data_IF_189515123538
#
_entry.id   IF_189515123538
#
_cell.length_a   1.000
_cell.length_b   1.000
_cell.length_c   1.000
_cell.angle_alpha   90.00
_cell.angle_beta   90.00
_cell.angle_gamma   90.00
#
_symmetry.space_group_name_H-M   'P 1'
#
loop_
_entity.id
_entity.type
_entity.pdbx_description
1 polymer ?
#
# COMPACT_ATOMS: atom_id res chain seq x y z
N UNK A 1 7.73 -32.09 93.96
CA UNK A 1 7.06 -30.79 94.60
C UNK A 1 7.62 -29.59 93.98
N UNK A 2 6.63 -28.95 94.22
CA UNK A 2 6.34 -27.14 94.21
C UNK A 2 7.19 -26.62 92.58
N UNK A 3 6.16 -26.40 92.08
CA UNK A 3 5.87 -25.06 91.20
C UNK A 3 7.30 -23.80 91.74
N UNK A 4 7.32 -22.92 89.99
CA UNK A 4 6.72 -21.52 90.56
C UNK A 4 7.13 -20.37 89.38
N UNK A 5 7.31 -20.44 88.47
CA UNK A 5 6.67 -19.04 87.28
C UNK A 5 7.50 -18.06 88.41
N UNK A 6 8.09 -17.16 87.61
CA UNK A 6 7.62 -15.65 86.98
C UNK A 6 8.26 -15.38 85.80
N UNK A 7 7.88 -14.07 84.57
CA UNK A 7 8.36 -12.99 84.62
C UNK A 7 9.30 -13.08 83.15
N UNK A 8 8.87 -12.70 81.69
CA UNK A 8 9.07 -11.88 81.09
C UNK A 8 9.61 -10.83 80.57
N UNK A 9 10.55 -11.00 79.60
CA UNK A 9 10.52 -9.82 79.11
C UNK A 9 10.86 -10.12 77.75
N UNK A 10 9.47 -9.05 77.07
CA UNK A 10 9.57 -9.07 75.31
C UNK A 10 10.94 -8.40 75.17
N UNK A 11 10.95 -8.84 74.34
CA UNK A 11 12.07 -8.11 72.71
C UNK A 11 11.91 -8.51 71.50
N UNK A 12 10.89 -7.42 71.01
CA UNK A 12 10.36 -7.10 69.89
C UNK A 12 11.90 -6.79 69.13
N UNK A 13 12.72 -7.88 68.25
CA UNK A 13 13.46 -7.59 67.38
C UNK A 13 12.56 -7.38 66.09
N UNK A 14 12.07 -6.28 65.32
CA UNK A 14 11.71 -5.82 64.26
C UNK A 14 12.58 -6.61 63.66
N UNK A 15 12.44 -7.29 62.81
CA UNK A 15 13.75 -7.51 61.53
C UNK A 15 12.88 -6.67 59.95
N UNK A 16 13.66 -5.61 59.84
CA UNK A 16 13.67 -4.96 58.79
C UNK A 16 13.87 -6.01 57.50
N UNK A 17 13.01 -6.38 56.65
CA UNK A 17 12.86 -7.62 56.00
C UNK A 17 12.97 -6.36 54.65
N UNK A 18 13.93 -6.42 54.30
CA UNK A 18 14.28 -5.81 52.95
C UNK A 18 13.53 -6.83 52.05
N UNK A 19 12.60 -5.95 51.83
CA UNK A 19 11.50 -6.38 50.25
C UNK A 19 12.69 -6.19 48.94
N UNK A 20 13.56 -7.44 48.98
CA UNK A 20 14.37 -7.32 47.53
C UNK A 20 13.19 -7.83 46.85
N UNK A 21 12.44 -6.58 46.28
CA UNK A 21 11.61 -6.71 44.78
C UNK A 21 12.27 -6.91 44.13
N UNK A 22 12.08 -8.43 43.13
CA UNK A 22 12.74 -8.80 42.23
C UNK A 22 11.70 -8.38 41.36
N UNK A 23 12.12 -7.90 40.54
CA UNK A 23 11.05 -6.69 39.84
C UNK A 23 11.45 -7.85 38.48
N UNK A 24 10.10 -7.92 38.01
CA UNK A 24 9.79 -9.54 37.10
C UNK A 24 10.35 -8.35 35.94
N UNK A 25 11.46 -8.44 35.17
CA UNK A 25 11.84 -7.50 34.04
C UNK A 25 10.66 -8.90 33.03
N UNK A 26 9.80 -8.25 32.73
CA UNK A 26 8.84 -8.17 31.34
C UNK A 26 9.78 -8.22 30.11
N UNK A 27 10.65 -9.32 29.85
CA UNK A 27 11.52 -9.50 28.68
C UNK A 27 10.18 -9.01 27.22
N UNK A 28 10.15 -7.55 27.19
CA UNK A 28 9.43 -7.47 25.79
C UNK A 28 10.16 -7.73 24.58
N UNK A 29 9.90 -9.00 24.61
CA UNK A 29 10.21 -9.77 23.24
C UNK A 29 10.74 -8.69 22.56
N UNK A 30 12.26 -8.29 22.12
CA UNK A 30 12.29 -7.37 21.20
C UNK A 30 11.34 -8.08 19.66
N UNK A 31 10.58 -6.77 19.56
CA UNK A 31 9.55 -6.66 18.53
C UNK A 31 10.68 -6.30 17.31
N UNK A 32 11.61 -7.42 17.09
CA UNK A 32 11.86 -7.61 15.26
C UNK A 32 10.99 -7.16 14.68
N UNK A 33 11.40 -6.33 14.16
CA UNK A 33 10.92 -5.77 12.88
C UNK A 33 10.25 -6.56 11.21
N UNK A 34 9.22 -7.20 12.33
CA UNK A 34 8.65 -8.15 11.54
C UNK A 34 7.20 -7.65 10.26
N UNK A 35 7.88 -7.29 8.86
CA UNK A 35 7.34 -6.73 8.38
C UNK A 35 6.64 -7.71 7.69
N UNK A 36 5.56 -7.81 7.12
CA UNK A 36 4.58 -8.98 6.16
C UNK A 36 3.88 -8.81 5.48
N UNK A 37 3.70 -8.96 4.15
CA UNK A 37 2.96 -9.13 2.89
C UNK A 37 2.05 -9.71 2.90
N UNK A 38 0.75 -10.04 2.74
CA UNK A 38 -0.27 -10.87 2.63
C UNK A 38 -1.15 -10.59 1.13
N UNK A 39 -0.94 -11.82 0.47
CA UNK A 39 -1.57 -11.30 -1.08
C UNK A 39 -2.83 -12.54 -0.77
N UNK A 40 -4.28 -12.42 -0.69
CA UNK A 40 -5.38 -13.10 -0.42
C UNK A 40 -5.95 -12.86 -1.75
N UNK A 41 -6.65 -14.09 -2.67
CA UNK A 41 -7.38 -14.13 -3.97
C UNK A 41 -8.61 -15.11 -3.60
N UNK A 42 -9.78 -15.50 -4.14
CA UNK A 42 -10.59 -16.21 -4.26
C UNK A 42 -10.57 -16.51 -5.84
N UNK A 43 -10.03 -17.97 -6.02
CA UNK A 43 -9.44 -18.54 -7.18
C UNK A 43 -10.84 -19.06 -8.18
N UNK A 44 -11.77 -19.12 -7.14
CA UNK A 44 -13.27 -19.76 -7.71
C UNK A 44 -14.12 -19.77 -6.81
N UNK A 45 -15.79 -19.28 -6.94
CA UNK A 45 -16.76 -19.26 -6.76
C UNK A 45 -17.52 -20.20 -6.91
N UNK A 46 -18.74 -20.77 -6.01
CA UNK A 46 -19.88 -21.32 -6.79
C UNK A 46 -21.22 -21.14 -5.85
N UNK A 47 -22.44 -21.48 -6.03
CA UNK A 47 -23.29 -21.21 -4.89
C UNK A 47 -23.17 -22.16 -3.55
N UNK A 48 -22.79 -21.62 -2.61
CA UNK A 48 -22.93 -22.18 -1.50
C UNK A 48 -20.86 -22.04 -0.90
N UNK A 49 -20.24 -21.62 -1.71
CA UNK A 49 -19.03 -22.13 -1.50
C UNK A 49 -17.83 -21.09 -2.61
N UNK A 50 -16.73 -21.14 -1.78
CA UNK A 50 -15.50 -20.49 -2.71
C UNK A 50 -14.04 -21.16 -2.45
N UNK A 51 -13.00 -21.06 -3.45
CA UNK A 51 -11.70 -21.57 -3.35
C UNK A 51 -10.98 -20.31 -2.92
N UNK A 52 -10.62 -20.13 -1.25
CA UNK A 52 -9.34 -19.11 -1.18
C UNK A 52 -8.00 -19.32 -1.27
N UNK A 53 -7.26 -18.34 -1.94
CA UNK A 53 -5.36 -18.71 -2.33
C UNK A 53 -4.70 -17.60 -1.52
N UNK A 54 -4.13 -17.91 -0.51
CA UNK A 54 -3.46 -17.34 -0.15
C UNK A 54 -1.63 -17.08 0.21
N UNK A 55 -0.98 -15.86 -0.17
CA UNK A 55 0.38 -16.22 -0.34
C UNK A 55 0.88 -15.14 1.09
N UNK A 56 1.74 -15.78 1.78
CA UNK A 56 2.07 -15.04 2.93
C UNK A 56 3.89 -14.66 2.16
N UNK A 57 4.19 -13.48 2.56
CA UNK A 57 5.49 -12.89 2.15
C UNK A 57 6.19 -12.20 3.64
N UNK A 58 7.49 -12.95 3.84
CA UNK A 58 8.23 -12.16 5.16
C UNK A 58 9.02 -11.35 4.60
N UNK A 59 8.32 -9.73 5.19
CA UNK A 59 9.83 -8.77 5.11
C UNK A 59 10.41 -8.28 6.38
N UNK A 60 10.63 -9.53 7.67
CA UNK A 60 11.20 -8.91 8.22
C UNK A 60 12.55 -9.85 8.34
N UNK A 61 13.02 -10.29 9.83
CA UNK A 61 14.36 -11.32 10.26
C UNK A 61 13.15 -12.85 10.08
N UNK A 62 14.50 -13.53 9.48
CA UNK A 62 13.64 -14.90 9.57
C UNK A 62 13.05 -16.29 10.21
N UNK A 63 11.98 -16.38 9.80
CA UNK A 63 10.99 -16.94 10.91
C UNK A 63 11.05 -18.47 10.59
N UNK A 64 11.05 -19.40 11.66
CA UNK A 64 10.95 -20.70 11.70
C UNK A 64 9.56 -21.30 11.76
N UNK A 65 8.77 -20.74 11.81
CA UNK A 65 7.27 -20.81 12.51
C UNK A 65 6.44 -19.71 11.84
N UNK A 66 5.49 -19.96 11.03
CA UNK A 66 4.28 -18.45 10.67
C UNK A 66 2.48 -18.84 11.55
N UNK A 67 2.03 -18.45 11.70
CA UNK A 67 1.04 -17.95 12.27
C UNK A 67 0.26 -16.83 11.38
N UNK A 68 -0.33 -16.79 10.53
CA UNK A 68 -1.28 -15.74 10.02
C UNK A 68 -2.99 -15.24 10.75
N UNK A 69 -3.17 -14.91 10.51
CA UNK A 69 -4.69 -14.09 11.36
C UNK A 69 -5.26 -13.38 10.46
N UNK A 70 -6.70 -13.50 10.37
CA UNK A 70 -7.96 -12.35 9.75
C UNK A 70 -8.94 -12.62 10.30
N UNK A 71 -9.54 -11.63 9.68
CA UNK A 71 -11.10 -11.78 9.99
C UNK A 71 -12.17 -11.58 8.99
N UNK A 72 -13.32 -12.85 8.47
CA UNK A 72 -14.39 -12.35 7.82
C UNK A 72 -15.20 -11.42 8.26
N UNK A 73 -16.33 -10.51 7.22
CA UNK A 73 -16.73 -9.85 7.22
C UNK A 73 -17.82 -10.01 7.14
N UNK A 74 -18.55 -11.35 6.19
CA UNK A 74 -19.86 -11.51 5.60
C UNK A 74 -20.10 -12.97 5.97
N UNK A 75 -19.71 -13.67 7.12
CA UNK A 75 -20.30 -14.80 7.70
C UNK A 75 -19.85 -16.04 6.99
N UNK A 76 -18.26 -15.55 6.28
CA UNK A 76 -17.50 -16.58 5.58
C UNK A 76 -17.04 -18.25 6.45
N UNK A 77 -17.08 -19.55 6.29
CA UNK A 77 -16.27 -20.26 7.28
C UNK A 77 -15.60 -21.10 6.40
N UNK A 78 -14.24 -21.46 6.66
CA UNK A 78 -13.39 -22.22 5.72
C UNK A 78 -13.75 -23.70 6.55
N UNK A 79 -14.09 -24.25 5.07
CA UNK A 79 -13.93 -25.89 5.65
C UNK A 79 -13.23 -27.08 5.16
N UNK A 80 -12.19 -27.00 4.49
CA UNK A 80 -11.19 -27.70 4.09
C UNK A 80 -9.91 -26.74 3.73
N UNK A 81 -8.47 -27.16 4.32
CA UNK A 81 -7.63 -26.38 3.72
C UNK A 81 -6.24 -27.32 3.50
N UNK A 82 -5.24 -26.86 2.83
CA UNK A 82 -4.34 -27.46 2.36
C UNK A 82 -2.95 -26.32 2.60
N UNK A 83 -1.23 -27.17 2.84
CA UNK A 83 -0.53 -26.38 2.78
C UNK A 83 -0.74 -25.39 4.33
N UNK A 84 -1.29 -25.77 4.82
CA UNK A 84 -1.94 -24.65 6.40
C UNK A 84 -2.86 -26.07 7.34
N UNK A 85 -2.79 -25.49 8.31
CA UNK A 85 -3.81 -25.99 9.69
C UNK A 85 -4.46 -24.44 9.79
N UNK A 86 -5.67 -24.80 9.71
CA UNK A 86 -6.87 -23.42 9.57
C UNK A 86 -7.62 -23.95 10.53
N UNK A 87 -7.84 -22.79 11.12
CA UNK A 87 -8.91 -22.75 12.67
C UNK A 87 -9.65 -21.74 12.40
N UNK A 88 -10.89 -21.50 12.34
CA UNK A 88 -11.91 -20.36 12.47
C UNK A 88 -12.73 -20.50 13.89
N UNK A 89 -12.88 -19.59 14.61
CA UNK A 89 -13.48 -18.94 15.42
C UNK A 89 -14.54 -17.72 15.55
N UNK A 90 -16.03 -18.03 15.01
CA UNK A 90 -16.44 -16.86 14.65
C UNK A 90 -16.09 -16.45 13.70
N UNK A 91 -15.83 -14.87 13.27
CA UNK A 91 -15.55 -14.48 11.79
C UNK A 91 -13.71 -14.18 12.18
N UNK A 92 -13.06 -15.12 13.41
CA UNK A 92 -11.55 -15.25 13.19
C UNK A 92 -11.22 -15.96 12.79
N UNK A 93 -10.11 -16.08 11.68
CA UNK A 93 -9.12 -17.04 11.36
C UNK A 93 -7.53 -17.03 11.96
N UNK A 94 -7.56 -18.21 11.48
CA UNK A 94 -6.20 -18.60 12.38
C UNK A 94 -5.51 -19.49 11.37
N UNK A 95 -4.63 -19.32 10.56
CA UNK A 95 -3.72 -20.33 9.57
C UNK A 95 -2.27 -20.57 10.10
N UNK A 96 -1.78 -21.10 10.42
CA UNK A 96 -0.52 -22.01 10.76
C UNK A 96 0.30 -22.91 9.43
N UNK A 97 1.51 -22.89 9.64
CA UNK A 97 2.14 -23.63 8.91
C UNK A 97 1.89 -25.41 9.01
N UNK A 98 2.08 -25.90 7.58
CA UNK A 98 2.01 -27.39 7.40
C UNK A 98 3.09 -28.15 7.89
N UNK A 99 3.92 -27.55 9.03
CA UNK A 99 5.70 -28.01 9.57
C UNK A 99 6.59 -27.64 8.29
N UNK A 100 6.48 -28.61 7.24
CA UNK A 100 7.30 -28.00 5.96
C UNK A 100 7.80 -26.87 5.78
N UNK A 101 6.70 -26.11 5.26
CA UNK A 101 7.02 -24.79 4.82
C UNK A 101 6.92 -23.90 6.22
N UNK A 102 7.41 -24.06 6.95
CA UNK A 102 7.42 -22.69 8.42
C UNK A 102 8.63 -22.13 8.11
N UNK A 103 9.95 -21.98 7.55
CA UNK A 103 10.89 -21.36 7.50
C UNK A 103 10.85 -20.66 6.70
N UNK A 104 10.58 -19.17 6.72
CA UNK A 104 10.41 -18.02 5.67
C UNK A 104 11.64 -17.20 6.41
N UNK A 105 12.75 -17.32 5.37
CA UNK A 105 13.71 -16.37 5.41
C UNK A 105 13.28 -14.63 5.20
N UNK A 106 13.75 -13.63 5.54
CA UNK A 106 13.56 -12.45 4.85
C UNK A 106 13.38 -12.11 3.19
N UNK A 107 12.26 -12.00 2.71
CA UNK A 107 11.78 -11.76 1.37
C UNK A 107 11.29 -13.36 0.80
N UNK A 108 11.01 -13.99 1.86
CA UNK A 108 10.68 -15.60 0.95
C UNK A 108 9.18 -15.48 1.14
N UNK A 109 9.03 -16.24 0.59
CA UNK A 109 7.23 -16.46 0.77
C UNK A 109 6.60 -18.03 0.87
N UNK A 110 5.50 -17.89 1.46
CA UNK A 110 4.95 -19.63 1.68
C UNK A 110 3.30 -18.92 0.92
N UNK A 111 2.69 -19.96 0.58
CA UNK A 111 1.45 -20.26 0.19
C UNK A 111 0.35 -21.43 0.52
N UNK A 112 -0.46 -21.06 0.79
CA UNK A 112 -1.91 -21.84 0.57
C UNK A 112 -2.68 -21.75 0.49
N UNK A 113 -3.81 -22.72 0.43
CA UNK A 113 -5.06 -22.50 -0.12
C UNK A 113 -6.42 -23.40 1.04
N UNK A 114 -7.52 -22.44 0.62
CA UNK A 114 -8.75 -23.22 1.80
C UNK A 114 -9.82 -23.50 0.67
N UNK A 115 -11.12 -24.43 0.68
CA UNK A 115 -12.43 -24.21 0.71
C UNK A 115 -12.87 -23.37 1.47
N UNK A 116 -13.90 -22.97 1.66
CA UNK A 116 -14.66 -21.95 2.21
C UNK A 116 -16.25 -21.96 1.96
N UNK A 117 -17.00 -21.47 3.15
CA UNK A 117 -18.96 -21.05 2.41
C UNK A 117 -19.01 -20.16 2.01
N UNK A 118 -19.93 -19.33 1.70
CA UNK A 118 -20.72 -18.06 2.04
C UNK A 118 -21.78 -17.99 1.94
N UNK A 119 -22.68 -16.97 2.19
CA UNK A 119 -24.23 -16.79 1.92
C UNK A 119 -25.22 -16.45 0.62
N UNK A 120 -24.04 -16.59 -0.55
CA UNK A 120 -24.49 -16.33 -1.76
C UNK A 120 -25.02 -14.64 -1.99
N UNK A 121 -24.73 -13.90 -1.20
CA UNK A 121 -24.81 -12.87 -0.87
C UNK A 121 -23.71 -11.61 -1.37
N UNK A 122 -22.98 -11.68 -0.56
CA UNK A 122 -21.57 -10.99 -0.30
C UNK A 122 -20.60 -12.19 -0.38
N UNK A 123 -19.43 -12.19 -0.71
CA UNK A 123 -18.54 -12.47 -0.34
C UNK A 123 -16.96 -11.72 -0.14
N UNK A 124 -16.28 -10.55 0.42
CA UNK A 124 -15.99 -9.65 0.43
C UNK A 124 -14.71 -10.62 1.02
N UNK A 125 -13.26 -9.72 0.19
CA UNK A 125 -12.33 -10.43 0.92
C UNK A 125 -11.73 -9.72 1.96
N UNK A 126 -10.70 -10.64 2.97
CA UNK A 126 -10.60 -9.63 3.91
C UNK A 126 -9.29 -8.36 3.58
N UNK A 127 -9.20 -7.63 4.38
CA UNK A 127 -8.41 -6.71 4.54
C UNK A 127 -7.35 -5.64 5.31
N UNK A 128 -7.02 -7.19 6.20
CA UNK A 128 -6.37 -6.90 7.09
C UNK A 128 -5.88 -8.41 7.70
N UNK A 129 -4.02 -8.79 7.92
CA UNK A 129 -3.83 -9.51 8.23
C UNK A 129 -2.58 -9.52 9.09
N UNK A 130 -2.64 -10.28 10.12
CA UNK A 130 -1.39 -10.35 11.46
C UNK A 130 -0.52 -12.08 10.97
N UNK A 131 0.90 -11.52 11.00
CA UNK A 131 1.72 -12.57 10.91
C UNK A 131 2.47 -12.54 12.66
N UNK A 132 1.79 -13.70 13.14
CA UNK A 132 2.86 -13.85 14.10
C UNK A 132 2.08 -12.67 15.28
N UNK A 133 1.27 -12.09 15.21
CA UNK A 133 0.58 -10.78 15.90
C UNK A 133 1.08 -9.10 15.56
N UNK A 134 1.88 -9.70 14.42
CA UNK A 134 2.34 -8.52 14.00
C UNK A 134 1.63 -7.91 12.64
N UNK A 135 0.72 -6.90 12.37
CA UNK A 135 -0.43 -6.40 11.55
C UNK A 135 0.57 -6.32 10.11
N UNK A 136 0.44 -7.10 9.07
CA UNK A 136 0.42 -6.76 7.80
C UNK A 136 0.49 -5.36 7.09
N UNK A 137 1.39 -4.44 7.54
CA UNK A 137 1.53 -2.86 6.48
C UNK A 137 2.19 -3.19 5.56
N UNK A 138 2.58 -4.22 5.00
CA UNK A 138 3.50 -4.71 3.53
C UNK A 138 4.99 -4.04 3.40
N UNK A 139 5.40 -3.56 4.64
CA UNK A 139 6.59 -3.17 5.04
C UNK A 139 7.30 -2.89 6.55
N UNK A 140 8.52 -2.96 6.20
CA UNK A 140 9.49 -2.83 8.12
C UNK A 140 9.28 -1.05 8.27
N UNK A 141 8.80 -0.64 9.20
CA UNK A 141 9.11 0.57 9.59
C UNK A 141 10.56 0.25 10.35
N UNK A 142 11.18 1.13 10.15
CA UNK A 142 12.43 1.81 11.15
C UNK A 142 12.10 2.21 12.82
N UNK A 143 12.05 1.76 13.44
CA UNK A 143 12.17 1.91 15.07
C UNK A 143 12.60 3.06 15.45
N UNK A 144 12.71 4.45 14.59
CA UNK A 144 13.21 5.45 14.90
C UNK A 144 11.80 6.76 14.71
N UNK A 145 11.13 7.08 15.89
CA UNK A 145 10.29 8.00 15.62
C UNK A 145 11.09 9.79 15.60
N UNK A 146 9.94 10.36 14.47
CA UNK A 146 10.28 11.67 14.65
C UNK A 146 9.78 12.72 15.48
N UNK A 147 9.65 13.73 15.82
CA UNK A 147 9.11 14.52 17.17
C UNK A 147 7.83 14.28 16.28
N UNK A 148 6.80 14.32 17.30
CA UNK A 148 5.48 14.93 17.82
C UNK A 148 5.48 16.61 17.41
N UNK A 149 4.43 16.95 16.39
CA UNK A 149 3.75 18.27 16.27
C UNK A 149 2.66 18.35 16.71
N UNK A 150 2.02 18.45 17.31
CA UNK A 150 0.43 18.71 17.61
C UNK A 150 -0.33 18.76 16.21
N UNK A 151 -1.84 17.98 16.16
CA UNK A 151 -2.57 18.54 14.79
C UNK A 151 -2.90 19.61 14.50
N UNK A 152 -3.67 20.19 13.55
CA UNK A 152 -4.24 21.13 13.48
C UNK A 152 -5.92 21.19 13.66
N UNK A 153 -6.44 21.93 14.45
CA UNK A 153 -8.16 21.89 14.69
C UNK A 153 -9.05 21.97 13.81
N UNK A 154 -8.57 22.17 12.40
CA UNK A 154 -9.70 23.21 11.45
C UNK A 154 -9.54 22.19 10.41
N UNK A 155 -10.80 21.85 10.00
CA UNK A 155 -11.65 21.12 8.82
C UNK A 155 -10.59 21.84 7.43
N UNK A 156 -9.68 20.98 6.35
CA UNK A 156 -9.69 21.59 4.95
C UNK A 156 -10.72 22.43 4.54
N UNK A 157 -10.32 23.65 3.77
CA UNK A 157 -11.30 24.21 2.59
C UNK A 157 -11.41 23.06 1.53
N UNK A 158 -12.81 23.07 0.77
CA UNK A 158 -12.93 22.57 -0.26
C UNK A 158 -12.74 23.50 -1.15
N UNK A 159 -11.48 23.74 -1.82
CA UNK A 159 -11.22 24.21 -2.77
C UNK A 159 -11.99 23.77 -4.54
N UNK A 160 -12.43 24.20 -5.03
CA UNK A 160 -12.91 24.33 -6.12
C UNK A 160 -11.63 24.28 -7.67
N UNK A 161 -11.90 23.55 -8.28
CA UNK A 161 -10.88 22.99 -9.55
C UNK A 161 -10.08 24.48 -9.73
N UNK A 162 -8.53 24.61 -9.82
CA UNK A 162 -7.81 25.61 -10.01
C UNK A 162 -8.29 25.96 -11.47
N UNK A 163 -8.24 27.66 -12.12
CA UNK A 163 -9.15 28.52 -12.88
C UNK A 163 -7.22 29.23 -13.44
N UNK A 164 -6.40 28.87 -13.04
CA UNK A 164 -5.16 29.53 -13.97
C UNK A 164 -4.66 28.70 -14.71
N UNK A 165 -4.21 29.09 -15.89
CA UNK A 165 -3.73 28.04 -16.97
C UNK A 165 -2.30 28.02 -16.94
N UNK A 166 -1.75 26.60 -16.94
CA UNK A 166 -0.38 25.78 -16.28
C UNK A 166 0.88 26.55 -16.96
N UNK A 167 1.67 26.77 -15.75
CA UNK A 167 2.61 27.61 -16.49
C UNK A 167 3.17 26.45 -17.94
N UNK A 168 3.84 27.43 -18.89
CA UNK A 168 4.00 27.15 -20.52
C UNK A 168 5.61 26.51 -20.21
N UNK A 169 5.50 25.59 -19.76
CA UNK A 169 6.82 24.80 -20.12
C UNK A 169 7.00 24.74 -21.39
N UNK A 170 8.44 24.56 -22.44
CA UNK A 170 9.16 24.18 -23.22
C UNK A 170 8.82 22.47 -23.81
N UNK A 171 8.22 22.78 -24.99
CA UNK A 171 8.16 21.24 -25.22
C UNK A 171 8.98 20.43 -24.91
N UNK A 172 8.58 19.32 -24.40
CA UNK A 172 9.10 17.87 -23.84
C UNK A 172 9.85 18.36 -22.35
N UNK A 173 9.17 19.58 -21.78
CA UNK A 173 9.56 19.60 -20.50
C UNK A 173 9.29 18.96 -19.14
N UNK A 174 7.90 18.18 -19.29
CA UNK A 174 7.30 17.36 -18.56
C UNK A 174 7.84 16.16 -18.96
N UNK A 175 8.12 14.82 -17.64
CA UNK A 175 8.37 13.81 -17.24
C UNK A 175 7.14 13.56 -16.98
N UNK A 176 7.13 11.72 -17.12
CA UNK A 176 6.03 11.32 -16.53
C UNK A 176 6.41 10.15 -15.95
N UNK A 177 5.42 9.73 -14.90
CA UNK A 177 6.22 8.18 -14.58
C UNK A 177 4.48 7.10 -13.77
N UNK A 178 4.93 6.03 -14.32
CA UNK A 178 3.46 5.36 -13.84
C UNK A 178 3.66 3.81 -14.60
N UNK A 179 2.01 3.45 -14.70
CA UNK A 179 2.11 1.86 -16.04
C UNK A 179 1.44 2.45 -16.98
N UNK A 180 0.89 1.32 -17.71
CA UNK A 180 0.37 1.63 -18.90
C UNK A 180 -1.01 2.57 -19.15
N UNK A 181 -1.03 2.67 -18.01
CA UNK A 181 -2.48 3.65 -18.01
C UNK A 181 -1.78 5.43 -18.00
N UNK A 182 -0.40 5.23 -17.80
CA UNK A 182 0.45 6.68 -17.53
C UNK A 182 0.72 6.90 -19.39
N UNK A 183 1.28 5.55 -19.85
CA UNK A 183 1.42 5.33 -20.84
C UNK A 183 -0.01 5.73 -22.49
N UNK A 184 -1.12 5.06 -21.89
CA UNK A 184 -2.27 5.63 -22.37
C UNK A 184 -2.81 7.19 -22.47
N UNK A 185 -2.51 7.67 -21.46
CA UNK A 185 -2.28 9.26 -21.26
C UNK A 185 -1.43 9.45 -22.13
N UNK A 186 -0.54 9.49 -22.11
CA UNK A 186 0.89 9.97 -22.66
C UNK A 186 0.58 10.17 -24.12
N UNK A 187 0.14 8.73 -24.81
CA UNK A 187 -0.32 8.08 -26.23
C UNK A 187 -1.35 9.94 -26.68
N UNK A 188 -2.41 9.45 -25.97
CA UNK A 188 -3.68 10.49 -26.08
C UNK A 188 -2.65 11.86 -26.14
N UNK A 189 -2.21 12.28 -25.29
CA UNK A 189 -1.79 13.77 -24.83
C UNK A 189 -1.19 14.39 -26.12
N UNK A 190 -0.39 13.37 -26.75
CA UNK A 190 1.13 13.61 -28.10
C UNK A 190 -0.23 13.76 -29.37
N UNK A 191 -1.61 12.41 -29.38
CA UNK A 191 -1.89 12.46 -30.34
C UNK A 191 -3.10 13.77 -30.66
N UNK A 192 -3.52 14.13 -29.35
CA UNK A 192 -4.37 15.68 -29.82
C UNK A 192 -3.68 17.22 -29.71
N UNK A 193 -2.33 16.97 -29.98
CA UNK A 193 -1.24 18.30 -29.55
C UNK A 193 -0.96 18.45 -28.58
N UNK A 194 -0.96 18.03 -27.56
CA UNK A 194 -0.04 18.61 -26.51
C UNK A 194 1.10 18.00 -26.70
N UNK A 195 2.17 19.44 -26.24
CA UNK A 195 3.68 19.01 -26.76
C UNK A 195 4.63 19.31 -25.70
N UNK A 196 3.95 19.35 -24.32
CA UNK A 196 4.67 19.71 -23.08
C UNK A 196 5.52 18.68 -22.60
N UNK A 197 4.30 17.13 -21.99
CA UNK A 197 5.09 16.25 -22.13
C UNK A 197 5.34 14.74 -22.57
N UNK A 198 6.63 14.36 -22.38
CA UNK A 198 7.49 12.94 -23.22
C UNK A 198 6.21 12.42 -23.47
N UNK A 199 6.14 12.07 -25.03
CA UNK A 199 5.89 10.61 -25.60
C UNK A 199 6.04 9.65 -25.14
N UNK A 200 5.13 8.69 -25.47
CA UNK A 200 5.24 7.14 -24.54
C UNK A 200 6.62 6.45 -24.35
N UNK A 201 7.09 5.82 -23.68
CA UNK A 201 8.59 5.00 -23.70
C UNK A 201 9.04 3.92 -22.67
N UNK A 202 7.58 3.38 -22.95
CA UNK A 202 7.39 1.87 -22.51
C UNK A 202 7.52 1.49 -21.01
N UNK A 203 6.56 2.34 -20.05
CA UNK A 203 6.17 2.06 -18.56
C UNK A 203 5.80 0.94 -18.54
N UNK A 204 4.54 0.58 -19.19
CA UNK A 204 4.37 -1.08 -19.20
C UNK A 204 3.46 -1.24 -17.61
N UNK A 205 3.80 -2.68 -17.02
CA UNK A 205 3.32 -2.95 -15.82
C UNK A 205 4.16 -2.44 -14.56
N UNK A 206 4.71 -1.11 -14.76
CA UNK A 206 5.40 -0.41 -13.97
C UNK A 206 3.92 0.20 -12.23
N UNK A 207 4.31 -0.07 -11.30
CA UNK A 207 3.46 -0.25 -10.42
C UNK A 207 4.23 0.62 -9.19
N UNK A 208 3.70 1.60 -8.29
CA UNK A 208 4.30 2.26 -7.33
C UNK A 208 5.82 1.94 -6.69
N UNK A 209 5.79 0.71 -6.34
CA UNK A 209 6.87 -0.56 -6.22
C UNK A 209 7.92 -0.84 -6.67
N UNK A 210 8.02 -0.06 -7.74
CA UNK A 210 8.65 0.11 -9.37
C UNK A 210 9.71 1.06 -8.84
N UNK A 211 9.39 2.08 -8.41
CA UNK A 211 9.55 3.69 -8.58
C UNK A 211 10.11 3.96 -7.12
N UNK A 212 10.03 3.09 -6.08
CA UNK A 212 10.40 3.14 -5.16
C UNK A 212 11.96 3.24 -4.29
N UNK A 213 12.68 2.36 -5.10
CA UNK A 213 13.77 2.14 -5.22
C UNK A 213 14.56 2.86 -6.91
N UNK A 214 15.26 3.94 -6.38
CA UNK A 214 16.48 5.19 -7.07
C UNK A 214 17.12 4.72 -8.62
N UNK A 215 17.38 2.98 -8.19
CA UNK A 215 18.52 2.50 -8.79
C UNK A 215 17.18 1.41 -9.51
N UNK A 216 16.31 1.20 -9.81
CA UNK A 216 15.60 0.57 -10.45
C UNK A 216 15.78 0.55 -12.03
N UNK A 217 15.23 -0.51 -12.43
CA UNK A 217 15.52 -0.38 -14.06
C UNK A 217 14.36 0.28 -15.05
N UNK A 218 13.09 1.14 -13.75
CA UNK A 218 12.12 1.98 -14.03
C UNK A 218 12.94 3.17 -14.23
N UNK A 219 13.58 3.97 -13.25
CA UNK A 219 14.34 4.91 -13.30
C UNK A 219 15.56 5.22 -14.67
N UNK A 220 15.82 3.78 -14.89
CA UNK A 220 17.01 3.29 -15.81
C UNK A 220 15.96 3.78 -17.18
N UNK A 221 14.89 3.43 -17.36
CA UNK A 221 14.17 3.69 -18.65
C UNK A 221 13.77 5.32 -18.86
N UNK A 222 13.68 6.33 -17.31
CA UNK A 222 13.21 7.92 -17.39
C UNK A 222 14.21 8.37 -17.58
N UNK A 223 15.78 7.74 -17.16
CA UNK A 223 16.69 8.47 -17.59
C UNK A 223 17.37 8.48 -18.84
N UNK A 224 16.93 7.32 -19.48
CA UNK A 224 17.07 7.31 -21.23
C UNK A 224 16.46 8.65 -21.61
N UNK A 225 15.09 8.76 -21.17
CA UNK A 225 14.18 9.75 -21.62
C UNK A 225 14.53 11.13 -21.27
N UNK A 226 15.63 11.19 -20.24
CA UNK A 226 15.84 12.64 -20.09
C UNK A 226 17.05 12.52 -20.37
N UNK A 227 18.03 11.71 -21.14
CA UNK A 227 19.35 12.09 -21.46
C UNK A 227 18.94 12.41 -23.29
N UNK A 228 18.02 12.16 -23.69
CA UNK A 228 17.68 12.18 -24.75
C UNK A 228 16.29 14.39 -24.86
N UNK A 229 15.81 14.42 -23.76
CA UNK A 229 14.58 15.52 -23.90
C UNK A 229 15.32 16.70 -23.00
N UNK A 230 16.41 15.97 -22.10
CA UNK A 230 17.08 17.02 -20.64
C UNK A 230 16.39 16.45 -19.47
N UNK A 231 16.90 16.87 -18.29
CA UNK A 231 16.14 16.49 -16.59
C UNK A 231 14.99 17.58 -17.20
N UNK A 232 13.45 17.02 -17.26
CA UNK A 232 12.50 17.55 -16.78
C UNK A 232 11.98 18.78 -15.64
N UNK A 233 11.59 20.03 -16.13
CA UNK A 233 11.26 20.75 -14.90
C UNK A 233 9.85 20.49 -14.69
N UNK A 234 9.15 19.36 -15.05
CA UNK A 234 7.85 18.85 -13.92
C UNK A 234 7.73 17.85 -14.36
N UNK A 235 7.32 16.71 -13.73
CA UNK A 235 7.09 15.15 -13.24
C UNK A 235 5.61 15.07 -12.95
N UNK A 236 5.25 14.44 -13.63
CA UNK A 236 3.37 13.81 -13.62
C UNK A 236 3.61 12.15 -12.98
N UNK A 237 3.30 11.90 -12.18
CA UNK A 237 3.00 10.94 -11.48
C UNK A 237 1.55 10.86 -11.30
N UNK A 238 1.36 8.89 -11.94
CA UNK A 238 -0.08 8.77 -12.05
C UNK A 238 0.46 7.44 -10.84
N UNK A 239 -0.25 7.42 -9.86
CA UNK A 239 -0.02 6.53 -8.92
C UNK A 239 -0.67 5.29 -9.26
N UNK A 240 -0.15 4.55 -9.88
CA UNK A 240 -0.15 2.83 -10.34
C UNK A 240 -0.46 2.05 -9.53
N UNK A 241 -1.32 0.42 -9.38
CA UNK A 241 -0.99 -0.22 -8.21
C UNK A 241 -1.94 -1.37 -9.13
N UNK A 242 -1.38 -2.79 -8.99
CA UNK A 242 -2.38 -4.07 -8.88
C UNK A 242 -2.73 -4.14 -8.11
N UNK A 243 -4.31 -4.89 -7.50
CA UNK A 243 -4.69 -5.11 -6.41
C UNK A 243 -4.26 -5.97 -5.79
N UNK A 244 -3.44 -6.81 -6.07
CA UNK A 244 -2.54 -7.80 -5.20
C UNK A 244 -1.09 -6.61 -4.18
N UNK A 245 -1.07 -5.61 -5.03
CA UNK A 245 0.21 -5.28 -4.49
C UNK A 245 -0.74 -3.84 -3.93
N UNK A 246 -1.61 -3.35 -4.46
CA UNK A 246 -1.52 -1.84 -3.16
C UNK A 246 -0.67 -1.47 -3.57
N UNK A 247 -0.74 0.29 -2.91
CA UNK A 247 0.26 0.97 -2.59
C UNK A 247 -0.21 1.87 -0.97
N UNK A 248 0.96 1.96 -0.65
CA UNK A 248 1.09 2.73 1.04
C UNK A 248 1.21 4.50 0.52
N UNK A 249 0.62 4.98 1.29
CA UNK A 249 1.40 6.73 1.41
C UNK A 249 2.97 6.72 1.69
N UNK A 250 3.67 5.78 2.31
CA UNK A 250 4.72 6.20 2.68
C UNK A 250 6.02 5.32 1.21
N UNK A 251 4.95 4.32 0.57
CA UNK A 251 6.08 4.09 -1.16
C UNK A 251 5.28 5.73 -1.75
N UNK A 252 4.22 5.79 -1.92
CA UNK A 252 4.31 7.14 -2.56
C UNK A 252 4.87 8.42 -2.30
N UNK A 253 5.03 8.53 -0.87
CA UNK A 253 6.34 9.68 -0.61
C UNK A 253 7.62 9.54 -0.93
N UNK A 254 8.32 8.16 -0.73
CA UNK A 254 9.22 7.52 -1.83
C UNK A 254 9.59 7.94 -2.70
N UNK A 255 8.27 7.76 -3.75
CA UNK A 255 8.06 7.38 -5.53
C UNK A 255 8.39 9.21 -5.75
N UNK A 256 7.65 9.98 -4.52
CA UNK A 256 7.53 11.55 -5.18
C UNK A 256 9.14 12.31 -4.90
N UNK A 257 10.01 11.88 -3.92
CA UNK A 257 11.19 12.07 -3.89
C UNK A 257 12.12 11.44 -4.44
N UNK A 258 12.00 10.16 -4.74
CA UNK A 258 13.15 9.84 -6.11
C UNK A 258 12.28 10.36 -7.63
N UNK A 259 11.09 11.06 -7.97
CA UNK A 259 10.97 11.95 -8.80
C UNK A 259 11.41 13.35 -9.14
N UNK A 260 12.13 13.86 -7.89
CA UNK A 260 12.62 15.42 -7.56
C UNK A 260 13.98 14.68 -7.58
N UNK A 261 14.29 13.18 -7.46
CA UNK A 261 16.18 12.95 -7.65
C UNK A 261 16.57 12.87 -8.79
N UNK A 262 15.42 13.01 -10.22
CA UNK A 262 15.97 12.05 -11.10
C UNK A 262 14.81 13.54 -12.03
N UNK A 263 14.44 14.82 -11.78
CA UNK A 263 13.61 15.39 -12.32
C UNK A 263 14.93 16.89 -12.31
N UNK A 264 14.79 18.20 -12.89
CA UNK A 264 15.90 19.04 -12.58
C UNK A 264 15.37 19.80 -11.53
N UNK A 265 16.01 20.87 -10.75
CA UNK A 265 16.18 21.11 -9.16
C UNK A 265 14.81 22.00 -9.55
N UNK A 266 14.15 22.01 -8.72
CA UNK A 266 13.04 22.83 -8.68
C UNK A 266 11.75 22.36 -9.12
N UNK A 267 11.65 20.81 -10.24
CA UNK A 267 11.03 20.60 -10.62
C UNK A 267 9.76 20.67 -10.34
N UNK A 268 8.70 20.90 -10.68
CA UNK A 268 7.19 20.71 -9.98
C UNK A 268 6.60 19.42 -9.96
N UNK A 269 6.21 18.77 -8.98
CA UNK A 269 5.52 17.30 -9.08
C UNK A 269 3.99 17.59 -9.20
N UNK A 270 3.39 16.97 -10.13
CA UNK A 270 2.04 16.80 -10.31
C UNK A 270 1.77 15.41 -9.89
N UNK A 271 0.92 14.88 -9.34
CA UNK A 271 0.18 13.73 -8.95
C UNK A 271 -0.96 13.42 -9.00
N UNK A 272 -1.39 12.21 -9.45
CA UNK A 272 -2.42 12.20 -9.39
C UNK A 272 -3.34 10.26 -9.66
N UNK A 273 -4.20 9.99 -9.54
CA UNK A 273 -4.69 8.26 -8.81
C UNK A 273 -4.11 7.51 -10.89
N UNK A 274 -5.11 6.41 -11.10
CA UNK A 274 -5.35 5.36 -12.25
C UNK A 274 -6.55 6.37 -12.48
N UNK A 275 -7.20 6.14 -13.90
CA UNK A 275 -8.22 6.87 -14.10
C UNK A 275 -9.20 6.27 -13.65
N UNK A 276 -10.15 6.94 -13.37
CA UNK A 276 -11.78 6.22 -12.82
C UNK A 276 -12.73 6.09 -13.67
N UNK A 277 -13.42 5.15 -13.91
CA UNK A 277 -14.19 4.62 -14.65
C UNK A 277 -15.92 5.17 -13.93
N UNK A 278 -16.89 4.80 -14.50
CA UNK A 278 -17.89 5.09 -14.39
C UNK A 278 -18.59 4.10 -13.48
N UNK A 279 -19.30 4.20 -13.04
CA UNK A 279 -20.31 2.56 -11.41
C UNK A 279 -20.29 2.02 -12.49
N UNK A 280 -20.10 0.70 -11.88
CA UNK A 280 -20.08 -0.70 -12.29
C UNK A 280 -19.08 -1.37 -13.60
N UNK A 281 -17.91 -0.43 -13.89
CA UNK A 281 -16.66 -0.71 -14.68
C UNK A 281 -15.12 -1.37 -13.26
N UNK A 282 -15.01 -1.91 -13.05
CA UNK A 282 -14.22 -2.48 -12.08
C UNK A 282 -12.43 -3.02 -13.63
N UNK A 283 -11.25 -2.33 -13.26
CA UNK A 283 -10.29 -2.42 -13.77
C UNK A 283 -9.60 -3.90 -13.20
N UNK A 284 -9.71 -5.11 -13.14
CA UNK A 284 -9.37 -5.99 -12.83
C UNK A 284 -7.63 -6.39 -12.31
N UNK A 285 -7.31 -5.13 -13.16
CA UNK A 285 -5.76 -5.36 -12.15
C UNK A 285 -5.29 -4.54 -11.54
N UNK A 286 -6.11 -3.12 -11.08
CA UNK A 286 -6.08 -2.59 -9.95
C UNK A 286 -7.31 -3.01 -8.79
N UNK A 287 -7.82 -3.92 -9.34
CA UNK A 287 -9.21 -4.49 -8.52
C UNK A 287 -10.70 -3.47 -8.44
N UNK A 288 -11.17 -4.02 -7.28
CA UNK A 288 -12.42 -3.06 -7.04
C UNK A 288 -11.87 -1.84 -5.53
N UNK A 289 -12.59 -0.63 -6.50
CA UNK A 289 -11.58 0.28 -5.73
C UNK A 289 -10.29 0.67 -5.56
N UNK A 290 -9.60 0.04 -6.46
CA UNK A 290 -7.81 0.27 -6.58
C UNK A 290 -7.89 2.02 -7.61
N UNK A 291 -8.58 2.12 -8.61
CA UNK A 291 -8.43 3.59 -9.07
C UNK A 291 -8.87 4.52 -7.71
N UNK A 292 -9.66 4.51 -7.16
CA UNK A 292 -10.38 5.18 -5.55
C UNK A 292 -9.21 5.04 -4.96
N UNK A 293 -8.47 4.13 -4.24
CA UNK A 293 -7.31 4.13 -3.28
C UNK A 293 -6.24 5.14 -4.09
N UNK A 294 -5.93 4.78 -5.35
CA UNK A 294 -4.58 5.84 -5.96
C UNK A 294 -5.08 7.49 -5.77
N UNK A 295 -6.30 7.77 -6.21
CA UNK A 295 -7.00 8.57 -6.68
C UNK A 295 -6.97 9.60 -4.81
N UNK A 296 -7.10 8.72 -4.31
CA UNK A 296 -7.13 9.04 -2.59
C UNK A 296 -5.55 9.30 -1.48
N UNK A 297 -4.80 8.52 -2.48
CA UNK A 297 -3.22 8.40 -2.04
C UNK A 297 -2.54 9.81 -2.65
N UNK A 298 -3.05 10.37 -3.99
CA UNK A 298 -3.04 11.52 -4.85
C UNK A 298 -3.22 12.72 -4.11
N UNK A 299 -4.60 12.90 -3.62
CA UNK A 299 -5.48 13.79 -3.18
C UNK A 299 -4.35 14.00 -1.23
N UNK A 300 -4.15 12.98 -0.79
CA UNK A 300 -3.28 12.94 0.60
C UNK A 300 -1.79 13.63 0.21
N UNK A 301 -1.61 13.37 -0.47
CA UNK A 301 -0.38 14.06 -1.00
C UNK A 301 -0.22 15.23 -1.61
N UNK A 302 -1.23 15.86 -2.42
CA UNK A 302 -1.84 16.97 -2.50
C UNK A 302 -2.04 17.79 -1.05
N UNK A 303 -2.55 17.50 0.09
CA UNK A 303 -2.91 18.09 1.19
C UNK A 303 -1.89 17.88 2.40
N UNK A 304 -0.67 17.15 2.02
CA UNK A 304 0.70 17.56 2.38
C UNK A 304 1.77 18.34 1.89
N UNK A 305 1.39 19.17 2.40
CA UNK A 305 2.48 20.44 2.63
C UNK A 305 3.86 20.41 2.20
N UNK A 306 4.93 19.12 3.12
CA UNK A 306 6.01 18.90 3.28
C UNK A 306 5.99 18.04 1.72
N UNK A 307 5.11 17.39 0.84
CA UNK A 307 5.27 16.96 -0.61
C UNK A 307 5.45 17.89 -1.29
N UNK A 308 4.84 18.85 -1.03
CA UNK A 308 4.92 20.11 -2.56
C UNK A 308 4.11 19.75 -3.55
N UNK A 309 3.50 19.18 -4.10
CA UNK A 309 2.60 18.44 -4.91
C UNK A 309 1.71 18.77 -5.52
N UNK A 310 1.27 19.08 -6.44
CA UNK A 310 -0.16 19.62 -7.61
C UNK A 310 -1.28 18.61 -7.76
N UNK A 311 -2.27 18.41 -7.47
CA UNK A 311 -3.21 17.28 -8.11
C UNK A 311 -3.91 18.18 -8.80
N UNK A 312 -4.14 17.27 -10.02
CA UNK A 312 -4.99 17.76 -11.60
C UNK A 312 -6.34 17.46 -10.91
N UNK A 313 -6.71 17.01 -10.57
CA UNK A 313 -7.68 16.17 -10.44
C UNK A 313 -7.81 14.78 -10.89
N UNK A 314 -9.09 14.35 -10.78
CA UNK A 314 -9.29 12.95 -11.17
C UNK A 314 -9.65 12.93 -13.28
N UNK A 315 -8.53 11.88 -13.94
CA UNK A 315 -8.83 11.37 -14.71
C UNK A 315 -9.75 10.65 -15.23
N UNK A 316 -11.05 10.53 -15.80
CA UNK A 316 -11.62 9.67 -16.40
C UNK A 316 -12.14 8.91 -17.55
N UNK A 317 -12.73 7.77 -17.37
CA UNK A 317 -12.76 6.85 -18.89
C UNK A 317 -14.21 6.49 -19.13
N UNK A 318 -14.88 6.67 -19.77
CA UNK A 318 -16.40 6.35 -20.05
C UNK A 318 -16.29 4.95 -20.29
N UNK A 319 -17.42 3.92 -20.26
CA UNK A 319 -17.38 2.61 -20.91
C UNK A 319 -17.29 2.09 -22.40
N UNK A 320 -17.54 3.18 -23.06
CA UNK A 320 -16.87 2.83 -24.29
C UNK A 320 -15.27 3.39 -24.55
N UNK A 321 -14.79 4.28 -23.97
CA UNK A 321 -13.51 4.52 -24.11
C UNK A 321 -12.13 3.49 -23.44
N UNK A 322 -12.86 1.89 -22.98
CA UNK A 322 -12.28 0.99 -22.54
C UNK A 322 -12.11 -0.06 -23.19
N UNK A 323 -10.54 -0.70 -23.66
CA UNK A 323 -10.60 -1.74 -24.72
C UNK A 323 -10.39 -2.92 -24.01
N UNK A 324 -10.02 -3.33 -22.55
CA UNK A 324 -10.02 -4.84 -22.09
C UNK A 324 -10.68 -4.73 -20.77
N UNK A 325 -11.00 -3.51 -20.35
CA UNK A 325 -11.31 -3.32 -19.29
C UNK A 325 -11.04 -2.70 -18.34
N UNK A 326 -9.74 -2.21 -18.54
CA UNK A 326 -8.93 -1.34 -17.76
C UNK A 326 -8.31 -0.83 -18.57
N UNK A 327 -7.65 -0.76 -19.75
CA UNK A 327 -6.56 -0.25 -20.95
C UNK A 327 -7.90 1.16 -21.63
N UNK A 328 -7.77 2.03 -21.91
CA UNK A 328 -8.24 3.29 -22.48
C UNK A 328 -7.88 2.31 -24.31
N UNK A 329 -9.12 2.39 -25.02
CA UNK A 329 -9.01 2.47 -26.75
C UNK A 329 -8.58 3.53 -27.20
N UNK A 330 -8.06 3.73 -28.63
CA UNK A 330 -7.96 4.93 -29.37
C UNK A 330 -9.05 5.96 -28.71
N UNK A 331 -10.30 5.69 -28.82
CA UNK A 331 -10.93 6.78 -27.79
C UNK A 331 -11.30 7.38 -26.83
N UNK A 332 -10.52 6.51 -25.82
CA UNK A 332 -10.56 6.65 -24.51
C UNK A 332 -8.75 7.34 -24.02
N UNK A 333 -7.90 6.95 -25.43
CA UNK A 333 -6.56 7.69 -24.93
C UNK A 333 -6.52 8.99 -25.62
N UNK A 334 -7.37 9.35 -26.25
CA UNK A 334 -7.70 10.49 -27.03
C UNK A 334 -8.70 11.80 -25.71
N UNK A 335 -9.01 10.96 -24.92
CA UNK A 335 -10.11 11.63 -23.97
C UNK A 335 -9.38 11.90 -22.88
N UNK A 336 -8.50 11.39 -22.16
CA UNK A 336 -7.44 11.06 -21.37
C UNK A 336 -6.56 11.80 -21.87
N UNK A 337 -5.93 12.28 -23.07
CA UNK A 337 -5.09 13.37 -23.50
C UNK A 337 -5.67 14.81 -23.34
N UNK A 338 -7.07 14.65 -24.15
CA UNK A 338 -7.59 16.08 -23.71
C UNK A 338 -7.84 16.69 -22.54
N UNK A 339 -7.76 15.87 -21.31
CA UNK A 339 -7.75 16.12 -19.72
C UNK A 339 -6.49 16.49 -19.70
N UNK A 340 -5.28 15.45 -20.10
CA UNK A 340 -4.27 16.15 -19.76
C UNK A 340 -3.59 17.66 -20.38
N UNK A 341 -4.13 18.08 -21.74
CA UNK A 341 -4.01 18.88 -22.18
C UNK A 341 -4.76 20.16 -21.44
N UNK A 342 -5.82 20.18 -21.14
CA UNK A 342 -6.35 21.19 -20.43
C UNK A 342 -6.04 21.56 -18.79
N UNK A 343 -4.73 20.69 -18.51
CA UNK A 343 -4.01 20.80 -16.78
C UNK A 343 -2.61 21.14 -17.34
N UNK A 344 -1.96 20.68 -18.22
CA UNK A 344 -0.54 21.03 -18.59
C UNK A 344 -0.16 21.68 -19.71
N UNK A 345 -0.96 22.17 -20.51
CA UNK A 345 -1.26 22.87 -21.95
C UNK A 345 -0.76 22.06 -23.05
#
# INVERSE_FOLDING_TARGET
MRLSRFRSLVAVAVPLAVIAAVGAVSVTGAAAAAGCRVSYSVGSQWPGGFTGNVTVTNLGDPLSGWTLTWSFSAGQQVTQAWNATVSQSGTQVTARNAGWNGNLATNASTSFGFNGSWNNSNNPTPSSFSLNGTVCTGGVTPTSAPPTSTPPTSPPPTSAPPTSPPPTGGANSMGFIGCSMAENVAQGYVAVGGRRMWGPYGTGGLVVQSWTNPNSSAWQRFDQQAARFGRPTAVWVQICIFAQSGATYEEVKRLIANARQHAAPGATIYISGQPLYPQGNVCQLSGSGGPELTDRLAKQAAADSSQNVRYPGVFTLRNSEVADGCHANTAGQQALGRQAVGYWG
#
